data_IF_541311072200
#
_entry.id   IF_541311072200
#
_cell.length_a   1.000
_cell.length_b   1.000
_cell.length_c   1.000
_cell.angle_alpha   90.00
_cell.angle_beta   90.00
_cell.angle_gamma   90.00
#
_symmetry.space_group_name_H-M   'P 1'
#
loop_
_entity.id
_entity.type
_entity.pdbx_description
1 polymer ?
#
# COMPACT_ATOMS: atom_id res chain seq x y z
N UNK A 1 10.50 -17.79 -6.36
CA UNK A 1 9.18 -17.23 -6.17
C UNK A 1 8.87 -16.65 -4.88
N UNK A 2 9.54 -15.41 -4.97
CA UNK A 2 9.41 -14.58 -3.70
C UNK A 2 7.66 -14.24 -3.26
N UNK A 3 7.20 -14.70 -1.72
CA UNK A 3 5.86 -15.74 -1.41
C UNK A 3 5.41 -14.43 -1.76
N UNK A 4 4.27 -14.29 -2.26
CA UNK A 4 2.94 -13.05 -1.82
C UNK A 4 3.22 -12.48 -0.75
N UNK A 5 2.90 -11.47 -0.37
CA UNK A 5 2.85 -10.29 0.77
C UNK A 5 1.42 -10.65 1.37
N UNK A 6 1.78 -11.14 2.21
CA UNK A 6 0.17 -11.63 3.04
C UNK A 6 -0.40 -10.56 4.33
N UNK A 7 0.28 -9.47 4.09
CA UNK A 7 -0.27 -8.56 4.86
C UNK A 7 -0.72 -7.30 4.42
N UNK A 8 -1.84 -7.14 4.13
CA UNK A 8 -2.71 -5.77 3.31
C UNK A 8 -3.17 -5.04 4.06
N UNK A 9 -3.14 -5.42 5.61
CA UNK A 9 -3.42 -3.84 6.56
C UNK A 9 -3.24 -2.77 6.15
N UNK A 10 -1.75 -2.46 5.13
CA UNK A 10 -1.19 -0.58 5.44
C UNK A 10 -1.64 -0.18 4.13
N UNK A 11 -0.67 0.22 3.19
CA UNK A 11 -0.46 0.59 1.77
C UNK A 11 -1.89 0.04 1.31
N UNK A 12 -2.36 -1.00 1.14
CA UNK A 12 -4.07 -1.17 0.15
C UNK A 12 -4.82 -1.41 1.24
N UNK A 13 -4.70 -1.26 2.08
CA UNK A 13 -6.04 -1.59 2.84
C UNK A 13 -7.38 -0.68 2.80
N UNK A 14 -7.04 0.39 2.22
CA UNK A 14 -7.84 1.28 2.20
C UNK A 14 -8.33 1.45 0.31
N UNK A 15 -7.97 0.76 -0.49
CA UNK A 15 -8.12 0.66 -1.92
C UNK A 15 -9.14 -0.68 -1.77
N UNK A 16 -9.69 -0.32 -2.92
CA UNK A 16 -10.88 -1.17 -3.07
C UNK A 16 -10.48 -2.13 -3.99
N UNK A 17 -10.82 -3.61 -3.77
CA UNK A 17 -10.49 -4.75 -4.41
C UNK A 17 -11.52 -5.86 -4.27
N UNK A 18 -11.63 -6.32 -5.02
CA UNK A 18 -13.02 -7.80 -4.44
C UNK A 18 -11.82 -9.44 -4.16
N UNK A 19 -10.97 -9.05 -4.48
CA UNK A 19 -10.13 -10.33 -4.16
C UNK A 19 -8.43 -9.82 -3.68
N UNK A 20 -7.61 -10.33 -2.60
CA UNK A 20 -6.84 -10.04 -2.50
C UNK A 20 -5.46 -9.88 -3.51
N UNK A 21 -5.62 -11.11 -4.43
CA UNK A 21 -5.14 -11.20 -5.63
C UNK A 21 -4.88 -10.25 -6.96
N UNK A 22 -5.99 -9.35 -7.00
CA UNK A 22 -6.00 -8.32 -7.50
C UNK A 22 -4.82 -7.20 -6.95
N UNK A 23 -4.59 -6.96 -5.93
CA UNK A 23 -4.12 -6.36 -5.22
C UNK A 23 -2.42 -6.51 -6.14
N UNK A 24 -1.99 -7.54 -6.45
CA UNK A 24 -1.05 -8.08 -6.60
C UNK A 24 -0.04 -7.44 -7.93
N UNK A 25 -1.89 -7.60 -8.66
CA UNK A 25 -1.74 -6.92 -10.28
C UNK A 25 -0.77 -5.23 -10.18
N UNK A 26 -1.18 -4.43 -9.14
CA UNK A 26 -0.95 -3.21 -9.48
C UNK A 26 -0.34 -2.55 -8.26
N UNK A 27 -0.04 -3.60 -7.29
CA UNK A 27 0.95 -3.19 -5.91
C UNK A 27 1.94 -4.05 -5.51
N UNK A 28 3.24 -3.83 -5.75
CA UNK A 28 4.11 -4.66 -5.19
C UNK A 28 4.69 -3.80 -4.18
N UNK A 29 4.69 -4.66 -2.89
CA UNK A 29 4.89 -4.19 -1.38
C UNK A 29 5.82 -4.64 -0.27
N UNK A 30 6.37 -4.12 0.83
CA UNK A 30 6.81 -4.69 1.72
C UNK A 30 6.70 -4.11 2.95
N UNK A 31 5.85 -4.83 3.98
CA UNK A 31 5.76 -4.28 5.46
C UNK A 31 7.25 -3.92 6.19
N UNK A 32 6.98 -3.13 7.24
CA UNK A 32 7.99 -3.47 8.56
C UNK A 32 7.54 -2.81 9.62
N UNK A 33 7.87 -3.22 10.35
CA UNK A 33 7.44 -3.71 12.14
C UNK A 33 8.54 -3.42 13.32
N UNK A 34 8.59 -2.22 14.02
CA UNK A 34 8.93 -2.28 15.11
C UNK A 34 8.56 -2.01 16.30
N UNK A 35 8.98 -1.79 17.47
CA UNK A 35 8.02 -1.73 18.63
C UNK A 35 8.12 0.31 18.39
N UNK A 36 6.88 0.95 18.59
CA UNK A 36 6.83 2.07 18.15
C UNK A 36 6.99 2.79 16.41
N UNK A 37 7.28 1.87 15.74
CA UNK A 37 7.18 2.08 14.38
C UNK A 37 6.16 1.61 13.49
N UNK A 38 5.67 1.64 12.58
CA UNK A 38 5.07 0.98 11.33
C UNK A 38 5.61 1.14 9.70
N UNK A 39 5.97 0.32 9.16
CA UNK A 39 6.26 0.73 7.70
C UNK A 39 5.74 0.51 6.70
N UNK A 40 6.08 0.76 5.70
CA UNK A 40 5.67 -0.11 4.54
C UNK A 40 6.10 1.21 3.44
N UNK A 41 6.63 0.19 2.30
CA UNK A 41 7.01 0.49 0.79
C UNK A 41 6.90 0.02 -0.26
N UNK A 42 6.34 0.43 -0.89
CA UNK A 42 6.11 -0.18 -2.50
C UNK A 42 5.67 0.85 -3.83
N UNK A 43 5.17 -0.05 -4.66
CA UNK A 43 5.09 0.15 -5.85
C UNK A 43 4.01 -0.29 -6.72
N UNK A 44 3.27 1.32 -6.57
CA UNK A 44 1.71 0.87 -7.59
C UNK A 44 2.56 0.97 -9.15
N UNK A 45 1.52 0.08 -9.86
CA UNK A 45 1.51 -0.28 -11.28
C UNK A 45 0.73 0.45 -11.79
N UNK A 46 -0.02 1.19 -12.50
CA UNK A 46 -1.17 1.73 -13.04
C UNK A 46 -2.12 1.53 -14.72
N UNK A 47 -1.27 0.23 -14.99
CA UNK A 47 -1.36 -0.08 -16.69
C UNK A 47 -0.92 1.28 -17.51
N UNK A 48 0.23 2.24 -16.70
CA UNK A 48 1.43 3.29 -17.21
C UNK A 48 2.56 3.09 -17.05
N UNK A 49 3.21 3.87 -17.96
CA UNK A 49 4.45 4.25 -17.74
C UNK A 49 5.44 5.17 -17.04
N UNK A 50 4.28 5.11 -15.90
CA UNK A 50 4.93 6.48 -14.84
C UNK A 50 4.73 5.05 -13.49
N UNK A 51 5.80 4.33 -12.92
CA UNK A 51 5.30 3.30 -11.88
C UNK A 51 5.21 4.43 -10.99
N UNK A 52 4.29 4.16 -9.21
CA UNK A 52 4.88 5.18 -7.96
C UNK A 52 5.59 4.91 -7.13
N UNK A 53 6.56 4.87 -6.88
CA UNK A 53 7.63 4.59 -5.74
C UNK A 53 7.04 5.42 -4.52
N UNK A 54 6.43 4.86 -3.15
CA UNK A 54 6.17 5.07 -2.02
C UNK A 54 7.16 4.78 -0.65
N UNK A 55 7.10 5.36 0.06
CA UNK A 55 7.87 5.13 1.42
C UNK A 55 7.12 5.83 2.60
N UNK A 56 6.28 4.69 3.39
CA UNK A 56 6.12 5.57 4.28
C UNK A 56 6.56 4.99 5.78
N UNK A 57 7.24 5.85 6.72
CA UNK A 57 8.29 5.46 8.00
C UNK A 57 7.57 6.73 8.65
N UNK A 58 7.20 5.71 9.80
CA UNK A 58 6.76 6.05 10.98
C UNK A 58 8.09 5.87 12.47
N UNK A 59 7.84 6.68 13.26
CA UNK A 59 8.82 6.39 14.37
C UNK A 59 7.88 7.00 15.59
N UNK A 60 8.12 6.40 16.90
CA UNK A 60 7.58 6.92 18.25
C UNK A 60 6.23 7.27 18.42
N UNK A 61 5.77 6.16 17.51
CA UNK A 61 4.18 5.70 17.87
C UNK A 61 3.75 5.57 19.35
N UNK A 62 2.89 5.87 19.55
CA UNK A 62 1.98 5.99 21.44
C UNK A 62 1.30 4.61 21.06
N UNK A 63 0.97 4.64 19.37
CA UNK A 63 0.05 3.71 19.39
C UNK A 63 0.12 2.85 17.54
N UNK A 64 0.38 1.52 17.57
CA UNK A 64 0.97 0.81 16.47
C UNK A 64 -0.47 1.46 15.12
N UNK A 65 -1.85 1.48 15.81
CA UNK A 65 -3.40 1.81 14.90
C UNK A 65 -2.72 2.82 13.86
N UNK A 66 -2.56 4.08 14.63
CA UNK A 66 -2.12 5.30 13.83
C UNK A 66 -1.14 5.38 12.87
N UNK A 67 0.10 4.40 12.68
CA UNK A 67 0.75 4.03 11.98
C UNK A 67 0.15 3.58 10.52
N UNK A 68 -0.77 2.49 10.99
CA UNK A 68 -1.36 1.49 9.93
C UNK A 68 -2.21 2.43 9.47
N UNK A 69 -2.76 3.02 10.11
CA UNK A 69 -3.97 3.92 9.12
C UNK A 69 -3.22 4.58 8.69
N UNK A 70 -1.91 5.43 8.97
CA UNK A 70 -1.12 6.37 8.02
C UNK A 70 -1.04 5.90 6.92
N UNK A 71 -0.19 4.55 6.71
CA UNK A 71 0.12 3.72 5.49
C UNK A 71 -1.28 3.50 4.58
N UNK A 72 -2.47 3.43 5.27
CA UNK A 72 -3.62 2.98 4.10
C UNK A 72 -4.25 4.51 3.52
N UNK A 73 -3.92 5.68 4.40
CA UNK A 73 -4.96 6.75 3.82
C UNK A 73 -4.04 7.01 2.90
N UNK A 74 -2.11 6.99 2.87
CA UNK A 74 -1.11 7.60 1.89
C UNK A 74 -1.64 6.29 0.80
N UNK A 75 -1.45 4.76 0.90
CA UNK A 75 -2.03 3.89 -0.04
C UNK A 75 -3.28 4.66 -1.03
N UNK A 76 -4.37 5.02 -0.38
CA UNK A 76 -6.02 5.29 -0.68
C UNK A 76 -5.74 6.54 -1.60
N UNK A 77 -4.75 7.67 -0.87
CA UNK A 77 -4.69 8.97 -1.86
C UNK A 77 -3.66 8.62 -3.38
N UNK A 78 -2.91 7.60 -3.18
CA UNK A 78 -2.65 7.49 -4.26
C UNK A 78 -3.07 6.66 -5.53
N UNK A 79 -3.62 5.55 -4.91
CA UNK A 79 -4.87 5.03 -5.97
C UNK A 79 -6.08 5.94 -6.38
N UNK A 80 -6.41 6.81 -5.68
CA UNK A 80 -7.80 8.04 -6.02
C UNK A 80 -7.11 9.36 -7.34
N UNK A 81 -5.82 8.86 -6.74
CA UNK A 81 -5.37 9.95 -7.39
C UNK A 81 -4.87 9.80 -9.25
N UNK A 82 -4.03 8.43 -9.08
CA UNK A 82 -3.27 7.89 -10.24
C UNK A 82 -4.04 6.42 -10.75
N UNK A 83 -5.10 5.86 -9.56
CA UNK A 83 -5.45 4.55 -10.59
C UNK A 83 -6.52 4.44 -11.10
N UNK A 84 -6.93 5.99 -11.46
CA UNK A 84 -8.29 6.23 -12.40
C UNK A 84 -8.38 5.74 -13.27
N UNK A 85 -8.71 4.70 -14.21
CA UNK A 85 -8.53 4.27 -15.57
C UNK A 85 -8.10 2.96 -15.10
N UNK A 86 -7.76 2.56 -13.89
CA UNK A 86 -7.14 1.18 -13.57
C UNK A 86 -8.34 -0.32 -14.23
N UNK A 87 -9.29 0.21 -13.86
CA UNK A 87 -10.23 -1.34 -13.49
C UNK A 87 -11.46 -0.81 -14.89
N UNK A 88 -11.18 0.08 -15.31
CA UNK A 88 -11.79 0.26 -16.61
C UNK A 88 -11.39 -0.15 -17.89
N UNK A 89 -10.69 -1.20 -17.77
CA UNK A 89 -9.48 -1.44 -19.19
C UNK A 89 -9.94 -3.05 -18.78
#
# INVERSE_FOLDING_TARGET
MLSAQKLNIKLPSLVPFNDVDEIEGFLAHKTGELPGSEHDAGIFFYNSDHPILVTVLTRNLSNRVAGVDLCAQIGAIIFEHFGKGYFDA
#
